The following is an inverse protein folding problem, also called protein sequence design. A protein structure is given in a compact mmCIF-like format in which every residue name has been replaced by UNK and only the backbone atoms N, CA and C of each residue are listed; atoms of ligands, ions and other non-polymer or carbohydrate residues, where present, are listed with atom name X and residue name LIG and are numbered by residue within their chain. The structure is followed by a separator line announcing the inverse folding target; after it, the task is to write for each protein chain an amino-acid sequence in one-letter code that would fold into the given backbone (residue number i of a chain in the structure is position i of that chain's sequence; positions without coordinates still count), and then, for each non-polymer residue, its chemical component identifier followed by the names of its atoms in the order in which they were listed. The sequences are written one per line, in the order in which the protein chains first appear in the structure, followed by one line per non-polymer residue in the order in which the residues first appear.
data_IF_189997601722
#
_entry.id   IF_189997601722
#
_cell.length_a   1.000
_cell.length_b   1.000
_cell.length_c   1.000
_cell.angle_alpha   90.00
_cell.angle_beta   90.00
_cell.angle_gamma   90.00
#
_symmetry.space_group_name_H-M   'P 1'
#
loop_
_entity.id
_entity.type
_entity.pdbx_description
1 polymer ?
#
# COMPACT_ATOMS: atom_id res chain seq x y z
N UNK A 1 -23.60 3.75 -22.61
CA UNK A 1 -23.00 2.76 -22.24
C UNK A 1 -22.57 1.55 -23.12
N UNK A 2 -21.68 1.52 -23.96
CA UNK A 2 -21.72 0.42 -24.92
C UNK A 2 -21.32 -0.62 -24.20
N UNK A 3 -22.34 -1.59 -24.77
CA UNK A 3 -22.22 -3.13 -24.53
C UNK A 3 -20.87 -3.65 -25.23
N UNK A 4 -19.95 -3.95 -24.90
CA UNK A 4 -18.84 -5.12 -25.48
C UNK A 4 -19.42 -6.17 -26.20
N UNK A 5 -20.03 -6.48 -26.93
CA UNK A 5 -20.41 -7.61 -27.84
C UNK A 5 -18.83 -8.20 -28.79
N UNK A 6 -18.16 -8.13 -27.66
CA UNK A 6 -17.10 -9.41 -28.39
C UNK A 6 -16.78 -10.65 -27.79
N UNK A 7 -16.35 -11.47 -28.63
CA UNK A 7 -16.72 -12.87 -28.48
C UNK A 7 -15.99 -13.08 -27.02
N UNK A 8 -16.12 -14.03 -26.63
CA UNK A 8 -16.05 -14.51 -25.10
C UNK A 8 -13.87 -15.02 -24.78
N UNK A 9 -13.48 -13.91 -24.17
CA UNK A 9 -12.04 -14.65 -24.41
C UNK A 9 -11.72 -15.61 -23.05
N UNK A 10 -11.40 -16.84 -23.43
CA UNK A 10 -10.84 -17.58 -22.96
C UNK A 10 -10.14 -17.89 -22.03
N UNK A 11 -9.96 -17.67 -20.84
CA UNK A 11 -8.50 -17.58 -20.03
C UNK A 11 -8.06 -19.31 -19.42
N UNK A 12 -7.28 -19.34 -19.80
CA UNK A 12 -6.69 -20.61 -19.54
C UNK A 12 -5.71 -20.54 -18.38
N UNK A 13 -5.30 -19.57 -17.68
CA UNK A 13 -4.45 -19.27 -16.02
C UNK A 13 -5.32 -18.36 -15.89
N UNK A 14 -4.97 -18.10 -14.54
CA UNK A 14 -5.41 -16.87 -13.44
C UNK A 14 -4.79 -15.90 -13.79
N UNK A 15 -5.52 -14.87 -13.81
CA UNK A 15 -4.71 -13.46 -14.05
C UNK A 15 -5.39 -12.99 -12.96
N UNK A 16 -4.14 -12.23 -12.46
CA UNK A 16 -4.14 -10.94 -11.41
C UNK A 16 -4.24 -9.48 -11.91
N UNK A 17 -4.74 -8.72 -11.80
CA UNK A 17 -4.79 -6.86 -11.77
C UNK A 17 -4.66 -6.53 -10.67
N UNK A 18 -3.56 -5.57 -10.16
CA UNK A 18 -3.63 -4.07 -9.63
C UNK A 18 -4.46 -3.01 -10.28
N UNK A 19 -5.70 -3.12 -9.67
CA UNK A 19 -6.80 -1.96 -9.81
C UNK A 19 -6.55 -1.21 -8.99
N UNK A 20 -5.73 -0.58 -7.97
CA UNK A 20 -5.30 0.29 -7.02
C UNK A 20 -3.78 0.40 -6.42
N UNK A 21 -3.38 1.70 -6.09
CA UNK A 21 -2.62 1.38 -5.56
C UNK A 21 -2.63 3.40 -4.25
N UNK A 22 -2.28 3.63 -3.01
CA UNK A 22 -2.62 4.03 -2.34
C UNK A 22 -1.13 5.35 -2.51
N UNK A 23 -1.44 6.66 -2.36
CA UNK A 23 -0.55 8.16 -2.75
C UNK A 23 -0.96 8.83 -1.21
N UNK A 24 0.40 9.59 -0.97
CA UNK A 24 0.43 10.12 -0.14
C UNK A 24 -0.09 11.65 -0.20
N UNK A 25 -0.46 12.04 0.75
CA UNK A 25 -1.02 13.35 0.66
C UNK A 25 0.41 14.05 0.78
N UNK A 26 1.27 14.73 0.38
CA UNK A 26 2.79 15.67 1.01
C UNK A 26 2.52 16.74 1.18
N UNK A 27 1.90 17.50 0.92
CA UNK A 27 1.12 19.04 1.42
C UNK A 27 0.80 18.95 2.70
N UNK A 28 -0.06 17.64 3.28
CA UNK A 28 -0.56 17.61 4.42
C UNK A 28 -0.04 17.25 5.27
N UNK A 29 1.24 16.24 4.80
CA UNK A 29 2.69 15.69 5.96
C UNK A 29 3.03 16.36 5.88
N UNK A 30 3.43 17.38 5.30
CA UNK A 30 4.40 18.64 5.66
C UNK A 30 4.15 19.44 6.23
N UNK A 31 2.71 20.44 5.91
CA UNK A 31 2.19 20.83 6.98
C UNK A 31 1.96 20.43 8.66
N UNK A 32 1.75 19.07 9.06
CA UNK A 32 1.15 18.16 10.06
C UNK A 32 3.09 18.39 10.60
N UNK A 33 4.06 17.80 9.94
CA UNK A 33 5.23 17.91 10.14
C UNK A 33 5.71 19.56 11.17
N UNK A 34 5.61 20.16 9.82
CA UNK A 34 5.80 21.55 10.51
C UNK A 34 4.63 22.35 11.23
N UNK A 35 3.77 21.83 11.68
CA UNK A 35 3.22 22.51 12.73
C UNK A 35 3.39 21.72 13.89
N UNK A 36 4.19 20.78 14.24
CA UNK A 36 4.91 20.38 15.28
C UNK A 36 6.20 19.76 15.48
N UNK A 37 7.32 20.57 14.21
CA UNK A 37 8.47 21.62 14.65
C UNK A 37 9.42 19.84 14.33
N UNK A 38 8.70 18.90 13.02
CA UNK A 38 9.58 17.87 13.08
C UNK A 38 9.83 17.92 11.42
N UNK A 39 10.55 16.71 11.28
CA UNK A 39 11.29 16.40 9.86
C UNK A 39 11.17 15.37 9.80
N UNK A 40 10.75 14.89 8.30
CA UNK A 40 10.78 13.30 8.13
C UNK A 40 11.23 13.16 6.48
N UNK A 41 12.26 12.41 6.45
CA UNK A 41 12.03 11.26 4.90
C UNK A 41 11.89 9.81 4.90
N UNK A 42 11.87 9.73 3.88
CA UNK A 42 12.14 8.36 4.10
C UNK A 42 12.70 7.44 2.58
N UNK A 43 13.22 6.63 2.26
CA UNK A 43 13.77 5.98 0.77
C UNK A 43 12.46 5.24 0.04
N UNK A 44 11.96 5.18 0.29
CA UNK A 44 10.44 4.67 -0.57
C UNK A 44 9.71 5.73 -1.16
N UNK A 45 9.48 5.20 -2.54
CA UNK A 45 8.13 6.17 -3.11
C UNK A 45 6.99 4.88 -3.55
N UNK A 46 7.25 4.11 -2.51
CA UNK A 46 5.81 3.36 -2.85
C UNK A 46 4.52 3.81 -1.42
N UNK A 47 3.23 4.33 -1.56
CA UNK A 47 2.93 5.45 -0.98
C UNK A 47 2.09 4.47 0.12
N UNK A 48 1.76 3.20 -0.14
CA UNK A 48 1.38 2.55 1.04
C UNK A 48 2.81 1.80 1.65
N UNK A 49 3.78 1.99 1.40
CA UNK A 49 5.04 1.91 2.88
C UNK A 49 5.24 3.49 3.31
N UNK A 50 4.93 4.60 2.98
CA UNK A 50 5.04 5.65 3.48
C UNK A 50 4.01 5.47 4.52
N UNK A 51 2.76 5.09 4.17
CA UNK A 51 1.62 5.64 5.33
C UNK A 51 1.82 4.42 6.47
N UNK A 52 2.48 3.16 6.15
CA UNK A 52 2.49 2.54 7.61
C UNK A 52 3.70 2.96 7.91
N UNK A 53 4.98 3.35 7.51
CA UNK A 53 5.78 4.18 8.13
C UNK A 53 5.45 5.47 8.85
N UNK A 54 4.76 6.26 7.85
CA UNK A 54 3.93 6.97 9.07
C UNK A 54 2.92 7.20 10.23
N UNK A 55 2.38 6.30 9.36
CA UNK A 55 1.40 5.86 10.35
C UNK A 55 1.96 5.58 12.29
N UNK A 56 3.23 4.51 11.81
CA UNK A 56 4.23 3.95 12.77
C UNK A 56 4.51 5.04 13.80
N UNK A 57 5.21 6.38 13.04
CA UNK A 57 5.85 7.21 13.49
C UNK A 57 5.01 8.60 14.41
N UNK A 58 3.75 8.25 13.51
CA UNK A 58 2.62 9.12 14.38
C UNK A 58 2.24 8.51 15.59
N UNK A 59 2.06 7.08 16.22
CA UNK A 59 1.68 6.64 17.35
C UNK A 59 2.94 6.95 18.37
N UNK A 60 4.10 7.35 18.12
CA UNK A 60 5.04 7.96 18.89
C UNK A 60 5.71 9.24 18.99
N UNK A 61 5.44 10.02 17.93
CA UNK A 61 5.66 11.13 17.06
C UNK A 61 7.14 11.31 16.89
N UNK A 62 7.82 10.08 16.27
CA UNK A 62 8.93 9.63 16.47
C UNK A 62 9.74 10.12 14.95
N UNK A 63 8.79 11.09 13.86
CA UNK A 63 9.70 11.62 13.45
C UNK A 63 10.99 11.90 12.88
N UNK A 64 11.94 12.01 12.14
CA UNK A 64 13.48 12.46 12.22
C UNK A 64 14.31 11.53 13.01
N UNK A 65 13.78 10.56 13.94
CA UNK A 65 14.31 9.31 15.23
C UNK A 65 14.67 8.15 13.97
N UNK A 66 15.49 7.36 14.61
CA UNK A 66 15.77 5.80 14.58
C UNK A 66 16.48 5.35 13.46
N UNK A 67 15.81 4.32 12.46
CA UNK A 67 16.25 3.44 11.50
C UNK A 67 16.44 3.99 10.46
N UNK A 68 17.22 3.66 9.39
CA UNK A 68 17.79 3.91 8.46
C UNK A 68 17.39 3.75 6.93
N UNK A 69 16.11 2.88 7.01
CA UNK A 69 15.43 2.40 6.28
C UNK A 69 13.92 2.28 6.27
N UNK A 70 13.37 2.41 5.15
CA UNK A 70 11.66 2.20 6.13
C UNK A 70 11.64 0.24 5.43
N UNK A 71 12.33 -0.49 5.09
CA UNK A 71 11.91 -1.71 5.20
C UNK A 71 12.73 -1.98 6.58
N UNK A 72 13.36 -1.47 7.05
CA UNK A 72 14.28 -1.63 8.24
C UNK A 72 12.95 -1.45 9.26
N UNK A 73 12.32 -0.45 9.02
CA UNK A 73 11.23 0.27 10.12
C UNK A 73 10.34 -0.55 9.61
N UNK A 74 9.75 -0.92 8.89
CA UNK A 74 8.13 -1.95 8.51
C UNK A 74 8.91 -3.34 9.39
N UNK A 75 9.91 -3.95 9.01
CA UNK A 75 10.18 -5.30 9.57
C UNK A 75 10.45 -5.12 10.88
N UNK A 76 10.43 -4.10 11.58
CA UNK A 76 10.33 -3.88 13.14
C UNK A 76 9.19 -3.73 13.81
N UNK A 77 8.09 -2.91 13.01
CA UNK A 77 6.67 -3.01 13.54
C UNK A 77 5.89 -4.67 13.48
N UNK A 78 6.78 -5.28 12.27
CA UNK A 78 6.51 -6.76 12.44
C UNK A 78 6.63 -7.37 13.57
N UNK A 79 8.42 -7.42 13.88
CA UNK A 79 8.69 -8.11 14.68
C UNK A 79 8.22 -7.77 16.67
N UNK A 80 7.92 -6.65 16.50
CA UNK A 80 7.42 -6.01 17.33
C UNK A 80 5.90 -6.72 17.66
N UNK A 81 5.04 -7.01 16.64
CA UNK A 81 3.63 -7.40 16.47
C UNK A 81 3.07 -6.21 16.81
N UNK A 82 3.22 -4.77 16.17
CA UNK A 82 2.19 -3.65 15.98
C UNK A 82 1.42 -3.82 14.45
N UNK A 83 0.93 -4.98 14.43
CA UNK A 83 0.16 -5.21 13.09
C UNK A 83 -0.72 -4.16 12.92
N UNK A 84 -1.53 -3.28 13.67
CA UNK A 84 -2.25 -2.24 13.27
C UNK A 84 -1.96 -1.06 12.30
N UNK A 85 -0.59 -1.15 12.19
CA UNK A 85 0.02 0.27 11.29
C UNK A 85 0.22 -0.23 10.40
N UNK A 86 0.17 -1.69 10.03
CA UNK A 86 0.16 -2.13 8.36
C UNK A 86 -1.33 -2.32 7.63
N UNK A 87 -2.46 -1.80 8.44
CA UNK A 87 -3.33 -2.03 7.78
C UNK A 87 -4.01 -0.43 7.60
N UNK A 88 -2.85 0.34 7.48
CA UNK A 88 -2.77 1.72 6.71
C UNK A 88 -2.79 1.48 4.93
N UNK A 89 -1.93 0.05 4.59
CA UNK A 89 -1.66 -0.14 3.11
C UNK A 89 -2.81 -1.34 2.93
N UNK A 90 -3.33 -0.87 2.10
CA UNK A 90 -4.45 -0.94 1.31
C UNK A 90 -4.28 -1.52 -0.54
N UNK A 91 -4.32 -2.66 -0.69
CA UNK A 91 -4.01 -2.77 -2.28
C UNK A 91 -4.90 -3.72 -3.31
N UNK A 92 -6.33 -3.12 -3.08
CA UNK A 92 -7.25 -4.08 -4.41
C UNK A 92 -6.59 -4.82 -5.42
N UNK A 93 -7.11 -5.78 -5.48
CA UNK A 93 -6.56 -6.55 -6.86
C UNK A 93 -7.79 -7.23 -7.42
N UNK A 94 -7.86 -7.19 -8.37
CA UNK A 94 -8.76 -8.15 -9.46
C UNK A 94 -8.59 -9.44 -10.20
N UNK A 95 -9.21 -10.38 -9.65
CA UNK A 95 -8.80 -11.55 -10.05
C UNK A 95 -10.02 -12.18 -11.03
N UNK A 96 -9.43 -13.16 -12.25
CA UNK A 96 -9.67 -13.68 -12.91
C UNK A 96 -9.81 -15.29 -13.14
N UNK A 97 -10.66 -16.00 -13.12
CA UNK A 97 -10.13 -17.51 -12.89
C UNK A 97 -10.55 -18.07 -14.17
N UNK A 98 -9.83 -19.43 -14.27
CA UNK A 98 -9.98 -20.17 -15.21
C UNK A 98 -11.39 -20.62 -15.11
N UNK A 99 -11.75 -20.74 -16.43
CA UNK A 99 -13.33 -21.31 -16.61
C UNK A 99 -12.97 -22.92 -16.85
N UNK A 100 -13.28 -23.34 -15.99
CA UNK A 100 -13.43 -25.16 -16.45
C UNK A 100 -13.87 -25.57 -17.52
N UNK A 101 -13.39 -26.04 -18.72
CA UNK A 101 -14.01 -26.24 -19.80
C UNK A 101 -16.08 -27.12 -19.19
N UNK A 102 -16.39 -26.17 -19.76
CA UNK A 102 -17.92 -27.40 -19.37
C UNK A 102 -17.31 -28.13 -20.35
N UNK A 103 -17.21 -29.54 -19.66
CA UNK A 103 -16.83 -30.86 -20.61
C UNK A 103 -18.42 -30.95 -21.36
N UNK A 104 -18.53 -30.92 -22.05
CA UNK A 104 -19.52 -31.14 -23.65
C UNK A 104 -18.84 -32.92 -24.40
#
# INVERSE_FOLDING_TARGET
MTRHEGMPRIIREPRVYLVGRQQCNDAAIERFLSDYGLTWQTDTEVGAERLVEAGGRVCYLSFGKGRRSNAEYIGNLIGQKHGSVLEHAVTPLHHRRRIPQLLA
#
